data_IF_548272778853
#
_entry.id   IF_548272778853
#
_cell.length_a   1.000
_cell.length_b   1.000
_cell.length_c   1.000
_cell.angle_alpha   90.00
_cell.angle_beta   90.00
_cell.angle_gamma   90.00
#
_symmetry.space_group_name_H-M   'P 1'
#
loop_
_entity.id
_entity.type
_entity.pdbx_description
1 polymer ?
#
# COMPACT_ATOMS: atom_id res chain seq x y z
N UNK A 1 11.83 -3.62 -2.31
CA UNK A 1 10.74 -4.60 -1.63
C UNK A 1 9.24 -3.51 -2.20
N UNK A 2 9.32 -2.54 -1.86
CA UNK A 2 7.64 -1.96 -2.15
C UNK A 2 7.46 -1.38 -3.21
N UNK A 3 8.07 -1.48 -4.50
CA UNK A 3 7.85 -0.95 -5.93
C UNK A 3 7.22 -2.30 -6.39
N UNK A 4 8.02 -3.52 -6.17
CA UNK A 4 7.39 -5.01 -6.56
C UNK A 4 6.56 -4.82 -5.72
N UNK A 5 5.86 -5.26 -4.59
CA UNK A 5 4.26 -5.14 -3.89
C UNK A 5 3.83 -4.36 -4.53
N UNK A 6 3.83 -3.29 -4.79
CA UNK A 6 2.93 -2.08 -6.06
C UNK A 6 2.41 -2.31 -6.75
N UNK A 7 3.30 -3.08 -7.92
CA UNK A 7 3.37 -3.52 -9.13
C UNK A 7 2.91 -5.25 -9.66
N UNK A 8 3.89 -6.02 -8.89
CA UNK A 8 3.15 -7.38 -9.17
C UNK A 8 2.69 -7.66 -7.61
N UNK A 9 2.63 -7.49 -7.06
CA UNK A 9 0.98 -7.67 -5.93
C UNK A 9 0.20 -7.49 -6.12
N UNK A 10 0.04 -5.54 -5.79
CA UNK A 10 -1.23 -4.93 -5.76
C UNK A 10 -1.29 -4.64 -6.95
N UNK A 11 -0.96 -4.57 -8.36
CA UNK A 11 -1.25 -4.03 -9.73
C UNK A 11 -1.29 -2.64 -9.79
N UNK A 12 -1.02 -1.72 -8.90
CA UNK A 12 -1.61 -0.48 -8.70
C UNK A 12 -0.31 0.50 -9.22
N UNK A 13 0.67 0.12 -10.03
CA UNK A 13 1.81 0.65 -10.19
C UNK A 13 2.81 0.28 -11.47
N UNK A 14 3.35 1.06 -12.22
CA UNK A 14 4.03 0.78 -13.86
C UNK A 14 5.10 1.42 -13.17
N UNK A 15 6.53 0.65 -13.62
CA UNK A 15 7.88 1.23 -13.12
C UNK A 15 8.97 0.91 -14.73
N UNK A 16 9.86 1.50 -14.46
CA UNK A 16 10.66 1.90 -15.39
C UNK A 16 11.28 -0.03 -15.96
N UNK A 17 12.10 -0.28 -17.06
CA UNK A 17 12.23 -1.13 -17.53
C UNK A 17 13.58 -1.71 -16.83
N UNK A 18 14.44 -0.91 -16.33
CA UNK A 18 15.62 -0.56 -15.72
C UNK A 18 15.17 -0.29 -14.53
N UNK A 19 15.87 -0.84 -13.12
CA UNK A 19 16.14 0.28 -11.84
C UNK A 19 16.53 1.59 -12.02
N UNK A 20 16.29 2.80 -12.15
CA UNK A 20 16.61 4.08 -12.14
C UNK A 20 17.93 3.94 -11.09
N UNK A 21 18.36 2.96 -10.27
CA UNK A 21 19.66 3.09 -9.87
C UNK A 21 20.77 2.55 -10.28
N UNK A 22 20.23 1.77 -12.05
CA UNK A 22 21.52 0.68 -12.63
C UNK A 22 21.31 1.77 -13.96
N UNK A 23 20.35 2.36 -14.19
CA UNK A 23 20.14 3.13 -15.52
C UNK A 23 19.23 4.11 -15.53
N UNK A 24 19.69 5.88 -16.28
CA UNK A 24 18.82 6.77 -16.19
C UNK A 24 18.16 6.05 -17.16
N UNK A 25 16.58 6.38 -16.84
CA UNK A 25 15.21 6.35 -17.52
C UNK A 25 15.17 7.88 -18.68
N UNK A 26 15.22 7.55 -19.77
CA UNK A 26 15.40 8.36 -20.67
C UNK A 26 13.78 9.03 -20.59
N UNK A 27 13.49 9.69 -21.68
CA UNK A 27 12.18 10.37 -21.83
C UNK A 27 11.63 10.54 -22.26
N UNK A 28 11.74 9.55 -23.16
CA UNK A 28 10.87 8.66 -24.30
C UNK A 28 10.10 7.92 -23.48
N UNK A 29 10.74 6.88 -21.88
CA UNK A 29 10.44 6.12 -21.53
C UNK A 29 9.56 6.49 -20.64
N UNK A 30 9.68 7.64 -20.02
CA UNK A 30 8.93 8.36 -19.16
C UNK A 30 7.79 9.08 -19.29
N UNK A 31 7.67 9.60 -20.94
CA UNK A 31 6.65 9.86 -21.49
C UNK A 31 5.44 8.93 -21.79
N UNK A 32 6.37 7.84 -21.90
CA UNK A 32 5.40 6.27 -22.34
C UNK A 32 4.42 5.39 -21.04
N UNK A 33 5.15 6.02 -20.07
CA UNK A 33 4.79 5.53 -18.59
C UNK A 33 3.58 6.29 -18.14
N UNK A 34 4.11 7.82 -18.25
CA UNK A 34 3.49 8.83 -18.18
C UNK A 34 1.68 8.31 -18.55
N UNK A 35 1.91 8.41 -20.30
CA UNK A 35 0.79 8.45 -20.84
C UNK A 35 -0.06 6.78 -20.78
N UNK A 36 0.57 5.97 -20.35
CA UNK A 36 -0.01 4.69 -19.65
C UNK A 36 -1.13 4.76 -18.28
N UNK A 37 -0.54 5.82 -17.96
CA UNK A 37 -0.88 5.58 -16.30
C UNK A 37 -2.32 6.87 -16.96
N UNK A 38 -2.10 8.06 -17.72
CA UNK A 38 -2.88 8.52 -17.48
C UNK A 38 -4.61 8.83 -18.49
N UNK A 39 -3.84 7.88 -19.98
CA UNK A 39 -4.59 7.93 -21.02
C UNK A 39 -4.98 6.88 -21.42
N UNK A 40 -4.65 5.83 -21.19
CA UNK A 40 -4.97 4.33 -21.40
C UNK A 40 -5.14 3.21 -20.54
N UNK A 41 -6.23 1.99 -20.95
CA UNK A 41 -7.19 1.41 -20.03
C UNK A 41 -6.51 1.39 -19.20
N UNK A 42 -5.06 0.19 -19.59
CA UNK A 42 -4.06 0.39 -18.68
C UNK A 42 -3.91 0.81 -17.41
N UNK A 43 -3.98 2.37 -17.36
CA UNK A 43 -3.51 3.35 -16.02
C UNK A 43 -5.21 3.53 -15.50
N UNK A 44 -6.37 3.14 -16.53
CA UNK A 44 -7.76 3.06 -15.67
C UNK A 44 -7.92 1.96 -14.73
N UNK A 45 -7.70 0.81 -15.37
CA UNK A 45 -7.34 -0.19 -14.47
C UNK A 45 -7.05 -0.25 -12.66
N UNK A 46 -5.66 0.27 -13.30
CA UNK A 46 -5.02 0.49 -12.24
C UNK A 46 -5.19 1.52 -10.93
N UNK A 47 -6.00 2.50 -11.93
CA UNK A 47 -6.76 3.66 -11.04
C UNK A 47 -7.91 2.83 -9.77
N UNK A 48 -8.70 2.20 -10.83
CA UNK A 48 -10.04 1.30 -9.94
C UNK A 48 -9.32 0.22 -9.09
N UNK A 49 -8.11 -0.34 -9.10
CA UNK A 49 -7.41 -1.21 -7.92
C UNK A 49 -7.02 -0.23 -6.89
N UNK A 50 -6.55 0.69 -7.66
CA UNK A 50 -6.32 2.07 -6.05
C UNK A 50 -7.48 2.55 -5.32
N UNK A 51 -8.20 3.06 -6.25
CA UNK A 51 -9.85 3.29 -5.49
C UNK A 51 -10.01 1.95 -4.28
N UNK A 52 -10.24 0.49 -5.20
CA UNK A 52 -10.26 -0.31 -4.06
C UNK A 52 -9.40 -0.50 -2.92
N UNK A 53 -8.68 -0.57 -3.01
CA UNK A 53 -7.08 -0.55 -2.06
C UNK A 53 -7.71 0.46 -1.05
N UNK A 54 -7.46 1.80 -1.22
CA UNK A 54 -7.96 2.90 -0.05
C UNK A 54 -9.26 2.53 0.62
N UNK A 55 -10.20 2.33 -0.24
CA UNK A 55 -11.90 1.69 0.58
C UNK A 55 -11.24 0.59 1.41
N UNK A 56 -10.22 -0.54 0.67
CA UNK A 56 -10.46 -1.57 2.00
C UNK A 56 -9.56 -1.30 3.45
N UNK A 57 -8.62 -0.24 3.19
CA UNK A 57 -7.67 0.54 3.89
C UNK A 57 -8.04 1.26 5.02
N UNK A 58 -9.10 2.10 4.83
CA UNK A 58 -9.74 2.93 5.46
C UNK A 58 -11.10 2.09 6.11
N UNK A 59 -11.84 1.09 5.91
CA UNK A 59 -12.69 -0.22 6.30
C UNK A 59 -11.63 -0.26 7.46
N UNK A 60 -10.50 -0.96 6.83
CA UNK A 60 -9.71 -2.17 7.79
C UNK A 60 -9.46 -0.80 9.01
N UNK A 61 -9.62 0.11 8.97
CA UNK A 61 -9.04 1.20 10.24
C UNK A 61 -10.03 2.14 10.70
N UNK A 62 -10.75 1.85 10.13
CA UNK A 62 -12.36 2.57 10.64
C UNK A 62 -12.62 1.91 12.13
N UNK A 63 -13.43 2.41 12.78
CA UNK A 63 -13.87 1.94 14.30
C UNK A 63 -14.41 0.44 13.92
N UNK A 64 -14.10 -0.55 14.68
CA UNK A 64 -14.76 -1.73 14.26
C UNK A 64 -14.08 -2.45 13.10
N UNK A 65 -13.22 -1.82 12.48
CA UNK A 65 -12.04 -2.20 11.30
C UNK A 65 -10.90 -3.07 11.98
N UNK A 66 -10.74 -4.06 10.81
CA UNK A 66 -9.57 -5.40 11.51
C UNK A 66 -8.66 -4.97 12.24
N UNK A 67 -7.86 -3.33 11.84
CA UNK A 67 -6.73 -3.04 12.20
C UNK A 67 -7.03 -2.26 12.97
N UNK A 68 -7.83 -1.61 13.72
CA UNK A 68 -8.37 -0.88 15.01
C UNK A 68 -8.85 -2.00 15.73
N UNK A 69 -9.16 -3.17 15.86
CA UNK A 69 -9.54 -4.13 16.60
C UNK A 69 -8.05 -4.56 16.69
N UNK A 70 -7.18 -4.93 16.01
CA UNK A 70 -6.24 -5.94 16.11
C UNK A 70 -5.45 -4.53 17.42
N UNK A 71 -4.92 -3.71 17.05
CA UNK A 71 -4.81 -2.12 17.78
C UNK A 71 -4.99 -2.82 18.93
N UNK A 72 -6.88 -2.31 19.31
CA UNK A 72 -7.28 -2.51 20.32
C UNK A 72 -7.05 -4.04 21.64
N UNK A 73 -7.07 -4.78 20.76
CA UNK A 73 -6.46 -5.91 21.19
C UNK A 73 -4.93 -6.57 22.00
N UNK A 74 -4.16 -5.63 21.07
CA UNK A 74 -2.77 -5.27 21.71
C UNK A 74 -2.96 -4.63 22.92
N UNK A 75 -3.63 -3.68 23.25
CA UNK A 75 -3.42 -2.45 24.44
C UNK A 75 -3.78 -3.34 25.48
N UNK A 76 -5.12 -4.00 25.24
CA UNK A 76 -5.62 -4.89 26.45
C UNK A 76 -4.46 -5.33 26.93
N UNK A 77 -3.75 -6.64 26.03
CA UNK A 77 -2.59 -6.99 26.42
C UNK A 77 -1.44 -6.64 27.08
N UNK A 78 -1.26 -5.49 26.90
CA UNK A 78 -0.58 -4.42 27.52
C UNK A 78 -0.74 -4.11 28.97
N UNK A 79 -2.05 -3.84 29.19
CA UNK A 79 -2.36 -2.93 30.26
C UNK A 79 -2.59 -4.76 31.20
N UNK A 80 -2.88 -5.51 30.62
CA UNK A 80 -3.12 -6.63 31.31
C UNK A 80 -1.48 -7.01 32.18
N UNK A 81 -0.13 -7.25 31.37
CA UNK A 81 0.67 -7.19 31.96
C UNK A 81 0.96 -6.00 32.73
N UNK A 82 1.10 -5.03 32.42
CA UNK A 82 0.98 -3.75 33.40
C UNK A 82 0.01 -4.14 34.77
N UNK A 83 -0.63 -4.38 34.69
CA UNK A 83 -1.81 -5.01 36.28
C UNK A 83 -0.55 -5.77 37.07
N UNK A 84 -0.37 -7.02 36.04
CA UNK A 84 0.25 -8.19 36.82
C UNK A 84 1.55 -7.80 37.01
N UNK A 85 2.34 -7.14 36.96
CA UNK A 85 4.09 -6.45 37.20
C UNK A 85 3.28 -5.36 38.49
N UNK A 86 2.18 -4.76 38.31
CA UNK A 86 2.28 -3.53 39.60
C UNK A 86 1.86 -4.84 41.24
N UNK A 87 1.92 -6.08 41.14
CA UNK A 87 1.08 -6.46 41.84
C UNK A 87 2.35 -7.59 42.73
N UNK A 88 3.42 -7.21 41.74
CA UNK A 88 4.54 -8.43 42.71
C UNK A 88 5.35 -7.07 43.22
#
# INVERSE_FOLDING_TARGET
>A
MNATMLTEELGIAIRPIVLPTKKVVRREEIETIVRKIMQYEEGKAMREMAKKLKMSAKNASSKGGSSCDAISRLLQDIEMKTATMSQV
#
